data_IF_973511812818
#
_entry.id   IF_973511812818
#
_cell.length_a   1.000
_cell.length_b   1.000
_cell.length_c   1.000
_cell.angle_alpha   90.00
_cell.angle_beta   90.00
_cell.angle_gamma   90.00
#
_symmetry.space_group_name_H-M   'P 1'
#
loop_
_entity.id
_entity.type
_entity.pdbx_description
1 polymer ?
#
# COMPACT_ATOMS: atom_id res chain seq x y z
N UNK A 1 -0.14 9.23 6.43
CA UNK A 1 0.98 9.60 5.96
C UNK A 1 1.25 10.27 7.04
N UNK A 2 2.58 9.49 7.53
CA UNK A 2 3.28 10.31 9.04
C UNK A 2 2.58 9.19 9.94
N UNK A 3 1.14 9.33 9.91
CA UNK A 3 0.55 8.38 11.03
C UNK A 3 -0.29 7.74 10.42
N UNK A 4 -1.00 6.79 11.17
CA UNK A 4 -2.48 5.79 10.80
C UNK A 4 -4.03 6.50 11.60
N UNK A 5 -4.41 6.69 10.67
CA UNK A 5 -6.24 7.04 10.99
C UNK A 5 -6.15 5.52 11.72
N UNK A 6 -6.18 4.28 11.64
CA UNK A 6 -6.28 3.43 13.19
C UNK A 6 -5.40 3.06 13.97
N UNK A 7 -5.67 2.78 15.19
CA UNK A 7 -4.46 2.77 16.53
C UNK A 7 -4.03 0.74 15.55
N UNK A 8 -2.28 1.31 15.48
CA UNK A 8 -1.46 0.34 15.43
C UNK A 8 -1.03 -0.64 16.92
N UNK A 9 -0.90 -1.43 16.99
CA UNK A 9 -0.38 -2.43 17.97
C UNK A 9 1.09 -1.88 18.31
N UNK A 10 1.40 -2.26 19.49
CA UNK A 10 3.00 -0.97 19.99
C UNK A 10 3.80 -1.75 19.16
N UNK A 11 3.93 -3.72 19.78
CA UNK A 11 4.49 -3.72 18.63
C UNK A 11 4.56 -3.49 17.10
N UNK A 12 3.96 -3.53 16.60
CA UNK A 12 3.94 -3.29 15.34
C UNK A 12 4.50 -1.55 15.13
N UNK A 13 3.77 -0.65 15.84
CA UNK A 13 5.02 0.59 15.92
C UNK A 13 6.11 0.38 15.78
N UNK A 14 6.51 0.04 17.10
CA UNK A 14 7.91 -0.52 17.56
C UNK A 14 8.86 -0.34 16.14
N UNK A 15 8.55 -2.04 15.59
CA UNK A 15 8.52 -2.39 14.27
C UNK A 15 9.18 -1.18 12.76
N UNK A 16 7.83 -0.23 12.95
CA UNK A 16 7.60 0.30 11.75
C UNK A 16 8.82 1.79 12.09
N UNK A 17 8.25 2.51 13.71
CA UNK A 17 9.74 3.45 13.80
C UNK A 17 11.24 2.89 13.74
N UNK A 18 11.50 1.62 14.35
CA UNK A 18 13.03 1.10 13.85
C UNK A 18 12.99 0.89 12.62
N UNK A 19 12.26 0.39 11.40
CA UNK A 19 12.64 0.64 10.30
C UNK A 19 12.40 1.90 9.51
N UNK A 20 11.56 2.83 10.34
CA UNK A 20 12.22 4.44 9.53
C UNK A 20 13.46 4.81 10.64
N UNK A 21 13.75 4.65 11.14
CA UNK A 21 14.98 4.95 11.83
C UNK A 21 16.36 4.16 11.08
N UNK A 22 16.33 3.29 10.78
CA UNK A 22 17.36 1.99 9.96
C UNK A 22 17.28 2.72 8.64
N UNK A 23 16.24 2.99 8.07
CA UNK A 23 16.17 3.54 6.35
C UNK A 23 16.48 5.15 6.74
N UNK A 24 16.20 5.90 7.94
CA UNK A 24 16.73 7.31 7.92
C UNK A 24 15.71 8.13 6.55
N UNK A 25 14.28 7.43 6.85
CA UNK A 25 13.59 8.06 6.15
C UNK A 25 12.04 8.12 7.02
N UNK A 26 11.24 8.58 6.33
CA UNK A 26 9.70 8.94 7.16
C UNK A 26 8.95 7.90 6.07
N UNK A 27 8.39 6.90 7.00
CA UNK A 27 7.39 5.95 6.34
C UNK A 27 5.97 6.62 6.50
N UNK A 28 5.61 7.56 4.91
CA UNK A 28 4.21 6.84 4.84
C UNK A 28 3.03 6.13 3.91
N UNK A 29 2.17 5.52 5.31
CA UNK A 29 1.46 5.23 5.24
C UNK A 29 0.28 5.49 4.73
N UNK A 30 -0.47 4.79 3.49
CA UNK A 30 -1.40 4.83 2.84
C UNK A 30 -2.87 3.91 3.01
N UNK A 31 -3.66 4.06 1.98
CA UNK A 31 -4.61 2.96 1.70
C UNK A 31 -5.28 2.54 2.75
N UNK A 32 -6.08 1.25 2.46
CA UNK A 32 -6.85 1.34 3.76
C UNK A 32 -6.82 1.57 5.27
N UNK A 33 -5.57 1.71 5.74
CA UNK A 33 -5.64 1.58 7.33
C UNK A 33 -5.66 3.29 7.99
N UNK A 34 -5.66 4.00 6.43
CA UNK A 34 -6.67 5.59 6.13
C UNK A 34 -7.77 5.84 6.40
N UNK A 35 -8.73 4.95 6.34
CA UNK A 35 -9.88 4.81 5.78
C UNK A 35 -10.66 4.13 6.55
N UNK A 36 -11.95 4.48 6.74
CA UNK A 36 -13.25 3.59 7.32
C UNK A 36 -13.44 2.41 7.42
N UNK A 37 -12.74 1.82 6.25
CA UNK A 37 -13.44 0.31 5.69
C UNK A 37 -11.57 -0.38 6.27
N UNK A 38 -11.20 -0.01 6.91
CA UNK A 38 -9.97 -1.00 7.59
C UNK A 38 -10.40 -1.60 8.41
N UNK A 39 -10.50 -3.30 8.34
CA UNK A 39 -10.59 -4.28 8.99
C UNK A 39 -9.25 -4.74 9.93
N UNK A 40 -8.83 -4.89 11.18
CA UNK A 40 -7.85 -5.00 11.41
C UNK A 40 -7.70 -6.50 11.90
N UNK A 41 -6.21 -7.33 11.48
CA UNK A 41 -5.61 -8.54 11.07
C UNK A 41 -6.36 -9.16 9.82
N UNK A 42 -7.27 -8.66 8.88
CA UNK A 42 -7.55 -8.89 7.67
C UNK A 42 -7.06 -7.95 6.54
N UNK A 43 -6.82 -6.60 6.83
CA UNK A 43 -6.27 -5.27 5.65
C UNK A 43 -4.72 -5.68 6.11
N UNK A 44 -4.02 -5.70 4.96
CA UNK A 44 -2.56 -5.33 4.69
C UNK A 44 -3.04 -3.70 5.41
N UNK A 45 -1.35 -3.17 5.97
CA UNK A 45 -0.70 -1.85 6.20
C UNK A 45 0.20 -1.60 4.77
N UNK A 46 -0.24 -0.80 4.02
CA UNK A 46 0.14 0.21 3.06
C UNK A 46 1.20 1.16 2.84
N UNK A 47 2.21 1.24 2.95
CA UNK A 47 3.27 2.31 3.31
C UNK A 47 4.26 2.31 2.03
N UNK A 48 4.53 3.90 2.08
CA UNK A 48 5.15 4.26 1.01
C UNK A 48 6.77 4.63 1.63
N UNK A 49 7.54 4.42 1.24
CA UNK A 49 8.87 5.17 0.90
C UNK A 49 9.90 5.20 0.02
N UNK A 50 9.99 6.71 0.41
CA UNK A 50 10.71 8.05 -0.83
C UNK A 50 12.45 7.97 -0.57
N UNK A 51 13.36 8.02 -1.70
CA UNK A 51 14.28 7.78 -0.92
C UNK A 51 15.61 8.58 -2.50
N UNK A 52 16.29 8.70 -2.18
CA UNK A 52 17.01 8.95 -3.85
C UNK A 52 18.01 7.85 -4.23
N UNK A 53 17.91 6.72 -3.37
CA UNK A 53 18.80 6.18 -3.66
C UNK A 53 17.96 4.74 -3.49
N UNK A 54 16.95 4.49 -4.39
CA UNK A 54 16.21 2.76 -4.25
C UNK A 54 16.77 1.80 -4.19
N UNK A 55 18.53 1.43 -5.13
CA UNK A 55 19.12 0.60 -4.77
C UNK A 55 19.67 0.08 -3.54
N UNK A 56 20.38 1.27 -2.33
CA UNK A 56 20.71 1.06 -1.09
C UNK A 56 19.37 1.09 0.06
N UNK A 57 18.68 1.69 -0.68
CA UNK A 57 17.00 1.17 0.87
C UNK A 57 16.76 -0.08 0.32
N UNK A 58 16.66 -0.37 -0.77
CA UNK A 58 15.84 -2.28 -1.05
C UNK A 58 17.32 -3.27 -0.16
N UNK A 59 18.35 -2.66 -0.82
CA UNK A 59 19.69 -3.24 0.08
C UNK A 59 19.07 -3.27 1.96
N UNK A 60 18.88 -2.17 2.22
CA UNK A 60 18.65 -2.06 3.81
C UNK A 60 17.45 -2.82 4.21
N UNK A 61 16.29 -2.63 3.43
CA UNK A 61 15.17 -3.50 3.40
C UNK A 61 14.99 -4.53 3.82
N UNK A 62 16.27 -5.01 2.97
CA UNK A 62 16.22 -6.87 2.86
C UNK A 62 16.99 -7.48 4.06
N UNK A 63 17.78 -6.68 4.69
CA UNK A 63 18.70 -6.94 5.82
C UNK A 63 17.77 -7.03 6.99
N UNK A 64 16.81 -5.61 7.18
CA UNK A 64 16.05 -5.57 8.30
C UNK A 64 15.24 -6.42 8.57
N UNK A 65 14.17 -6.65 7.24
CA UNK A 65 12.98 -7.52 6.51
C UNK A 65 13.84 -8.89 7.23
N UNK A 66 14.78 -9.75 6.48
CA UNK A 66 15.19 -10.55 6.22
C UNK A 66 15.11 -11.37 5.21
N UNK A 67 14.59 -11.00 4.23
CA UNK A 67 14.15 -11.03 2.88
C UNK A 67 14.83 -11.11 1.80
N UNK A 68 14.83 -12.08 0.66
CA UNK A 68 15.34 -12.03 -0.58
C UNK A 68 15.23 -10.64 -1.46
N UNK A 69 16.32 -10.46 -2.34
CA UNK A 69 16.19 -9.83 -3.07
C UNK A 69 14.87 -9.61 -4.26
N UNK A 70 14.36 -10.59 -4.26
CA UNK A 70 13.78 -11.14 -5.61
C UNK A 70 12.25 -11.38 -4.56
N UNK A 71 12.18 -10.80 -3.80
CA UNK A 71 10.80 -10.38 -2.81
C UNK A 71 10.20 -9.24 -3.55
N UNK A 72 11.30 -8.25 -4.02
CA UNK A 72 11.51 -6.61 -4.28
C UNK A 72 10.68 -6.89 -6.01
N UNK A 73 9.55 -6.63 -6.09
CA UNK A 73 9.01 -6.75 -7.51
C UNK A 73 8.93 -5.33 -8.09
N UNK A 74 9.58 -5.23 -9.44
CA UNK A 74 9.81 -3.67 -10.16
C UNK A 74 7.95 -3.28 -10.46
N UNK A 75 7.48 -2.34 -10.42
CA UNK A 75 6.11 -1.85 -10.56
C UNK A 75 6.16 -0.64 -11.60
N UNK A 76 4.95 -0.10 -12.34
CA UNK A 76 5.34 0.41 -13.29
C UNK A 76 3.76 1.21 -13.25
N UNK A 77 3.30 2.64 -13.00
CA UNK A 77 2.53 3.34 -12.29
C UNK A 77 2.19 4.64 -13.49
N UNK A 78 1.07 4.70 -13.69
CA UNK A 78 0.43 6.01 -14.87
C UNK A 78 -0.60 6.51 -13.52
N UNK A 79 -0.23 8.02 -13.07
CA UNK A 79 -0.66 9.18 -12.41
C UNK A 79 -2.09 9.28 -12.98
N UNK A 80 -3.15 9.01 -12.53
CA UNK A 80 -3.99 9.55 -12.94
C UNK A 80 -4.53 10.87 -13.61
N UNK A 81 -4.11 11.26 -12.89
CA UNK A 81 -4.07 13.42 -12.71
C UNK A 81 -3.46 13.90 -13.61
N UNK A 82 -1.91 13.43 -13.68
CA UNK A 82 -1.09 13.68 -15.05
C UNK A 82 -0.72 13.34 -15.89
N UNK A 83 -1.07 11.66 -15.80
CA UNK A 83 -0.29 11.01 -16.99
C UNK A 83 1.19 10.42 -17.04
N UNK A 84 2.20 10.87 -15.77
CA UNK A 84 3.52 10.89 -15.49
C UNK A 84 3.51 8.92 -15.10
N UNK A 85 4.72 8.43 -15.66
CA UNK A 85 4.98 7.42 -15.42
C UNK A 85 5.67 7.36 -14.57
N UNK A 86 4.98 6.41 -12.75
CA UNK A 86 6.18 6.01 -11.99
C UNK A 86 6.65 4.66 -11.75
N UNK A 87 8.31 4.97 -11.69
CA UNK A 87 8.63 3.26 -11.72
C UNK A 87 9.03 3.32 -10.31
N UNK A 88 8.83 2.33 -9.64
CA UNK A 88 9.37 1.58 -8.05
C UNK A 88 9.70 0.79 -8.16
N UNK A 89 9.56 -0.15 -6.80
CA UNK A 89 9.72 -1.42 -6.44
C UNK A 89 8.59 -1.99 -5.20
N UNK A 90 7.89 -2.81 -4.99
CA UNK A 90 7.08 -3.37 -3.73
C UNK A 90 7.22 -4.65 -3.54
N UNK A 91 7.29 -4.97 -2.03
CA UNK A 91 7.30 -5.96 -1.36
C UNK A 91 6.06 -5.98 -0.39
N UNK A 92 5.72 -7.42 -1.02
CA UNK A 92 4.72 -8.02 0.44
C UNK A 92 5.34 -8.39 1.75
N UNK A 93 5.30 -8.36 3.05
CA UNK A 93 6.32 -8.68 3.78
C UNK A 93 5.06 -9.34 4.84
N UNK A 94 5.26 -10.46 5.48
CA UNK A 94 4.56 -10.72 6.24
C UNK A 94 5.44 -11.42 7.86
N UNK A 95 5.02 -10.87 8.80
CA UNK A 95 5.56 -11.96 10.08
C UNK A 95 4.58 -11.99 11.35
N UNK A 96 4.64 -13.47 11.46
CA UNK A 96 2.87 -13.79 11.96
C UNK A 96 3.25 -13.80 13.57
N UNK A 97 4.79 -13.52 14.07
CA UNK A 97 5.37 -13.80 15.62
C UNK A 97 4.46 -12.05 15.88
N UNK A 98 4.33 -10.96 15.16
CA UNK A 98 3.96 -9.68 15.13
C UNK A 98 2.62 -9.63 14.91
N UNK A 99 2.14 -10.71 14.07
CA UNK A 99 0.91 -10.56 13.38
C UNK A 99 0.87 -9.21 12.43
N UNK A 100 1.62 -9.18 11.81
CA UNK A 100 1.62 -7.80 10.88
C UNK A 100 1.90 -8.33 9.46
N UNK A 101 0.79 -7.81 8.52
CA UNK A 101 1.15 -7.89 7.14
C UNK A 101 0.93 -6.67 6.54
N UNK A 102 2.15 -6.26 6.00
CA UNK A 102 2.38 -5.02 5.69
C UNK A 102 2.99 -4.71 4.15
N UNK A 103 2.70 -4.02 3.27
CA UNK A 103 3.13 -3.78 1.89
C UNK A 103 3.50 -2.31 1.81
N UNK A 104 5.30 -2.34 1.26
CA UNK A 104 5.96 -1.51 1.16
C UNK A 104 6.16 -1.11 -0.16
N UNK A 105 5.98 0.14 -0.94
CA UNK A 105 6.23 0.55 -2.12
C UNK A 105 6.99 1.34 -2.02
N UNK A 106 8.59 1.42 -2.77
CA UNK A 106 9.51 2.24 -2.96
C UNK A 106 10.09 3.22 -4.18
N UNK A 107 9.85 4.48 -3.88
CA UNK A 107 9.76 5.54 -5.21
C UNK A 107 11.04 6.47 -4.98
N UNK A 108 11.74 6.58 -5.96
CA UNK A 108 12.60 7.84 -6.11
C UNK A 108 11.77 9.07 -5.40
N UNK A 109 12.53 9.75 -4.90
CA UNK A 109 11.81 11.35 -4.30
C UNK A 109 11.15 12.28 -4.90
N UNK A 110 11.66 12.19 -6.62
CA UNK A 110 10.84 13.28 -7.80
C UNK A 110 9.72 12.73 -7.94
N UNK A 111 8.99 11.98 -7.34
CA UNK A 111 7.88 11.09 -7.99
C UNK A 111 6.69 11.37 -6.31
N UNK A 112 7.18 11.84 -5.38
CA UNK A 112 6.88 11.88 -3.77
C UNK A 112 5.74 12.91 -4.08
N UNK A 113 5.46 13.98 -4.96
CA UNK A 113 4.49 14.77 -4.48
C UNK A 113 3.35 14.19 -5.31
N UNK A 114 3.66 13.58 -6.87
CA UNK A 114 2.46 12.68 -7.29
C UNK A 114 1.63 11.59 -7.07
N UNK A 115 2.94 10.98 -6.22
CA UNK A 115 1.96 9.59 -5.14
C UNK A 115 1.54 10.04 -4.35
N UNK A 116 1.49 10.78 -3.60
CA UNK A 116 1.37 11.34 -2.30
C UNK A 116 -0.27 11.74 -2.83
N UNK A 117 -0.26 12.66 -3.84
CA UNK A 117 -1.45 13.66 -4.13
C UNK A 117 -2.33 12.17 -4.91
N UNK A 118 -2.23 11.22 -5.59
CA UNK A 118 -2.99 10.09 -5.80
C UNK A 118 -3.25 9.39 -4.60
N UNK A 119 -2.62 9.02 -3.54
CA UNK A 119 -2.95 8.34 -2.09
C UNK A 119 -4.24 9.26 -1.38
N UNK A 120 -4.25 10.52 -1.17
CA UNK A 120 -4.62 11.46 -0.51
C UNK A 120 -6.03 11.78 -1.22
N UNK A 121 -6.00 11.78 -2.70
CA UNK A 121 -7.62 11.82 -3.52
C UNK A 121 -8.23 9.98 -2.96
N UNK A 122 -7.78 9.26 -3.00
CA UNK A 122 -7.89 7.86 -2.54
C UNK A 122 -7.82 7.69 -0.77
N UNK A 123 -7.31 8.94 0.10
CA UNK A 123 -8.18 8.68 1.00
C UNK A 123 -9.44 8.88 1.85
N UNK A 124 -9.75 10.23 1.41
CA UNK A 124 -10.95 10.71 1.65
C UNK A 124 -12.18 9.86 0.73
N UNK A 125 -13.05 9.51 0.99
CA UNK A 125 -14.08 8.90 -0.12
C UNK A 125 -14.97 8.78 0.71
N UNK A 126 -16.36 9.66 -0.36
CA UNK A 126 -17.40 9.69 -0.08
C UNK A 126 -18.27 8.38 0.76
N UNK A 127 -19.16 9.01 1.75
CA UNK A 127 -20.04 7.89 2.78
C UNK A 127 -19.99 6.86 2.31
N UNK A 128 -20.96 6.92 1.09
CA UNK A 128 -21.51 5.45 -0.03
C UNK A 128 -20.58 4.60 -0.24
N UNK A 129 -19.31 5.09 -1.06
CA UNK A 129 -17.97 4.63 -1.33
C UNK A 129 -17.57 3.72 -0.32
N UNK A 130 -17.34 4.04 1.29
CA UNK A 130 -17.37 3.65 2.24
C UNK A 130 -18.06 2.44 2.58
N UNK A 131 -19.63 2.51 2.59
CA UNK A 131 -20.87 1.20 2.78
C UNK A 131 -20.51 0.36 1.66
N UNK A 132 -20.01 0.50 0.24
CA UNK A 132 -19.87 -0.31 -0.24
C UNK A 132 -18.56 -1.12 -0.59
N UNK A 133 -17.45 -0.58 0.16
CA UNK A 133 -15.91 -1.15 0.27
C UNK A 133 -16.32 -2.02 1.26
N UNK A 134 -17.20 -1.71 2.35
CA UNK A 134 -17.76 -2.58 3.88
C UNK A 134 -18.08 -3.63 3.43
N UNK A 135 -19.76 -3.49 2.48
CA UNK A 135 -20.42 -4.33 1.98
C UNK A 135 -19.16 -5.53 1.31
N UNK A 136 -18.32 -5.30 -0.07
CA UNK A 136 -17.79 -6.16 -0.61
C UNK A 136 -16.45 -7.07 0.45
N UNK A 137 -16.30 -6.04 1.35
CA UNK A 137 -15.24 -6.60 2.38
C UNK A 137 -15.87 -7.55 3.06
N UNK A 138 -17.27 -7.40 4.01
CA UNK A 138 -17.73 -8.62 4.91
C UNK A 138 -17.93 -9.92 3.54
N UNK A 139 -18.29 -9.59 2.48
CA UNK A 139 -18.64 -10.96 1.17
C UNK A 139 -17.33 -11.50 1.46
N UNK A 140 -16.36 -11.10 1.28
CA UNK A 140 -14.92 -11.79 0.65
C UNK A 140 -14.26 -12.09 2.20
N UNK A 141 -14.11 -11.17 3.06
CA UNK A 141 -13.14 -12.04 4.49
C UNK A 141 -14.04 -12.23 5.57
N UNK A 142 -15.57 -12.31 5.52
CA UNK A 142 -16.44 -13.33 6.28
C UNK A 142 -17.08 -14.00 5.93
N UNK A 143 -17.66 -13.80 5.11
CA UNK A 143 -18.49 -14.90 3.83
C UNK A 143 -17.64 -15.53 2.90
N UNK A 144 -16.75 -16.05 2.41
CA UNK A 144 -16.06 -16.29 1.31
C UNK A 144 -16.51 -16.48 0.17
N UNK A 145 -17.73 -15.57 -0.23
CA UNK A 145 -18.62 -15.37 -1.53
C UNK A 145 -17.59 -15.32 -2.12
N UNK A 146 -17.12 -13.84 -2.65
CA UNK A 146 -16.64 -13.56 -3.32
C UNK A 146 -15.19 -14.43 -3.82
N UNK A 147 -14.32 -14.37 -4.79
CA UNK A 147 -13.41 -15.18 -5.18
C UNK A 147 -12.48 -13.72 -5.25
N UNK A 148 -10.91 -14.07 -5.26
CA UNK A 148 -10.26 -12.51 -5.04
C UNK A 148 -10.01 -11.49 -6.02
N UNK A 149 -10.23 -12.29 -7.27
CA UNK A 149 -10.34 -11.67 -8.49
C UNK A 149 -11.03 -10.54 -8.44
N UNK A 150 -12.42 -11.28 -8.23
CA UNK A 150 -13.80 -10.36 -8.01
C UNK A 150 -13.43 -9.68 -7.09
N UNK A 151 -13.36 -9.60 -5.69
CA UNK A 151 -12.93 -8.56 -5.19
C UNK A 151 -12.43 -7.08 -5.46
N UNK A 152 -10.97 -7.72 -5.86
CA UNK A 152 -9.82 -6.61 -6.15
C UNK A 152 -10.83 -5.97 -7.70
N UNK A 153 -11.73 -6.64 -8.32
CA UNK A 153 -12.20 -5.60 -9.34
C UNK A 153 -13.32 -4.88 -8.82
N UNK A 154 -14.09 -5.20 -8.02
CA UNK A 154 -14.91 -3.86 -7.04
C UNK A 154 -14.52 -3.30 -6.53
N UNK A 155 -13.07 -3.95 -5.68
CA UNK A 155 -12.90 -2.60 -4.98
C UNK A 155 -11.81 -1.71 -5.55
N UNK A 156 -11.41 -1.89 -6.77
CA UNK A 156 -10.75 -1.25 -7.71
C UNK A 156 -11.89 -0.31 -8.47
N UNK A 157 -12.90 -0.57 -8.74
CA UNK A 157 -14.31 0.22 -9.42
C UNK A 157 -14.64 1.15 -8.48
N UNK A 158 -15.30 0.91 -7.00
CA UNK A 158 -15.65 1.43 -6.28
C UNK A 158 -14.68 2.81 -6.08
N UNK A 159 -13.21 1.99 -5.50
CA UNK A 159 -11.88 3.09 -5.32
C UNK A 159 -11.93 4.26 -6.98
N UNK A 160 -12.55 3.97 -8.01
CA UNK A 160 -12.12 4.84 -9.06
C UNK A 160 -13.57 5.45 -9.11
N UNK A 161 -14.68 4.91 -10.15
CA UNK A 161 -16.01 5.31 -9.95
C UNK A 161 -16.83 6.02 -9.45
N UNK A 162 -16.51 5.81 -7.88
CA UNK A 162 -17.35 6.26 -7.01
C UNK A 162 -16.55 7.68 -6.21
N UNK A 163 -15.36 7.94 -6.95
CA UNK A 163 -14.52 9.22 -6.94
C UNK A 163 -14.44 9.72 -7.66
N UNK A 164 -14.71 9.41 -9.10
CA UNK A 164 -14.79 10.01 -10.39
C UNK A 164 -13.69 10.14 -10.81
N UNK A 165 -12.40 9.12 -10.45
CA UNK A 165 -11.35 9.32 -11.14
C UNK A 165 -11.24 7.79 -12.36
N UNK A 166 -9.97 7.76 -12.95
CA UNK A 166 -10.23 7.33 -14.19
C UNK A 166 -9.30 5.87 -13.61
N UNK A 167 -9.85 4.44 -14.19
CA UNK A 167 -9.35 3.28 -13.95
C UNK A 167 -7.40 3.69 -13.80
N UNK A 168 -6.76 2.91 -13.10
CA UNK A 168 -5.61 3.01 -12.97
C UNK A 168 -5.09 2.23 -13.45
N UNK A 169 -3.83 2.38 -14.16
CA UNK A 169 -2.80 1.47 -15.20
C UNK A 169 -1.61 1.47 -13.88
N UNK A 170 -1.99 0.30 -13.14
CA UNK A 170 -0.50 0.23 -12.00
C UNK A 170 -0.33 -1.46 -13.00
N UNK A 171 1.16 -1.73 -12.76
CA UNK A 171 1.29 -3.41 -13.22
C UNK A 171 2.66 -3.44 -12.55
N UNK A 172 2.47 -4.32 -11.97
CA UNK A 172 3.59 -5.34 -11.17
C UNK A 172 4.27 -5.89 -12.37
N UNK A 173 5.65 -5.68 -12.69
CA UNK A 173 6.41 -6.47 -13.67
C UNK A 173 6.88 -7.69 -12.34
N UNK A 174 6.73 -8.64 -13.22
CA UNK A 174 7.04 -10.30 -12.76
C UNK A 174 8.20 -10.29 -13.77
N UNK A 175 9.36 -10.09 -13.09
CA UNK A 175 10.78 -10.27 -13.89
C UNK A 175 11.02 -11.88 -13.25
N UNK A 176 10.65 -12.44 -14.56
CA UNK A 176 11.05 -13.74 -14.39
C UNK A 176 11.91 -14.36 -14.48
N UNK A 177 12.89 -14.62 -13.51
CA UNK A 177 14.36 -14.82 -13.74
C UNK A 177 14.78 -16.32 -14.86
#
# INVERSE_FOLDING_TARGET
>A
METTKHKLPENVKIFFNDLGKYLDTKLLFYGSIQRHDYFPGSSDIDVDVFTDNVGSTISRMQHFLHVKKSSFKKIVWRLSHTGQMVYGYKIMYKNPDLNLSAEFSIYENKYKKGVLEQHLKKTVIPFYATILLFIIKKLYYDLHILPAESYRYFKMKILSLCIGLPDEQFLVLNVNK
#
